data_IF_317863217648
#
_entry.id   IF_317863217648
#
_cell.length_a   1.000
_cell.length_b   1.000
_cell.length_c   1.000
_cell.angle_alpha   90.00
_cell.angle_beta   90.00
_cell.angle_gamma   90.00
#
_symmetry.space_group_name_H-M   'P 1'
#
loop_
_entity.id
_entity.type
_entity.pdbx_description
1 polymer ?
#
# COMPACT_ATOMS: atom_id res chain seq x y z
N UNK A 1 -11.89 11.16 -6.56
CA UNK A 1 -10.67 12.30 -6.27
C UNK A 1 -9.92 11.84 -4.96
N UNK A 2 -8.97 11.93 -5.26
CA UNK A 2 -7.94 11.90 -4.13
C UNK A 2 -7.98 13.08 -3.66
N UNK A 3 -7.88 13.64 -2.52
CA UNK A 3 -7.65 14.54 -1.61
C UNK A 3 -6.34 14.07 -1.14
N UNK A 4 -5.21 14.81 -1.30
CA UNK A 4 -3.71 15.31 -0.33
C UNK A 4 -4.15 16.51 0.42
N UNK A 5 -3.44 15.84 1.43
CA UNK A 5 -2.94 16.97 2.65
C UNK A 5 -1.51 16.88 2.72
N UNK A 6 -0.78 18.09 3.16
CA UNK A 6 0.44 17.66 3.07
C UNK A 6 0.56 18.88 4.54
N UNK A 7 1.72 18.11 5.38
CA UNK A 7 1.68 18.45 6.70
C UNK A 7 2.60 20.06 6.57
N UNK A 8 1.91 20.96 7.15
CA UNK A 8 3.13 22.37 7.05
C UNK A 8 4.47 22.27 7.09
N UNK A 9 5.63 22.55 5.91
CA UNK A 9 6.75 22.90 5.85
C UNK A 9 7.39 21.68 4.55
N UNK A 10 6.45 21.08 4.30
CA UNK A 10 6.84 20.53 3.08
C UNK A 10 7.28 21.36 1.93
N UNK A 11 8.28 20.86 1.19
CA UNK A 11 9.01 21.81 0.07
C UNK A 11 7.25 21.83 -1.14
N UNK A 12 7.86 22.84 -1.70
CA UNK A 12 6.60 22.61 -2.92
C UNK A 12 7.09 21.57 -4.05
N UNK A 13 8.34 21.48 -4.43
CA UNK A 13 8.67 20.18 -5.27
C UNK A 13 8.14 18.75 -4.53
N UNK A 14 8.24 18.68 -3.16
CA UNK A 14 7.55 17.40 -2.61
C UNK A 14 6.00 17.40 -2.54
N UNK A 15 5.74 18.85 -2.80
CA UNK A 15 4.21 18.77 -2.55
C UNK A 15 3.55 18.27 -4.12
N UNK A 16 4.30 19.12 -4.72
CA UNK A 16 4.31 18.40 -6.13
C UNK A 16 4.32 17.22 -6.82
N UNK A 17 5.39 16.37 -6.34
CA UNK A 17 5.62 15.20 -6.63
C UNK A 17 4.30 14.24 -5.93
N UNK A 18 4.01 14.29 -5.25
CA UNK A 18 2.74 13.83 -4.51
C UNK A 18 1.53 14.06 -5.30
N UNK A 19 1.30 14.93 -5.42
CA UNK A 19 -0.13 15.58 -6.13
C UNK A 19 0.04 14.96 -7.93
N UNK A 20 1.19 15.03 -8.38
CA UNK A 20 1.16 14.39 -9.95
C UNK A 20 1.14 12.67 -9.43
N UNK A 21 1.49 12.15 -8.33
CA UNK A 21 1.23 10.91 -8.08
C UNK A 21 0.00 10.28 -8.06
N UNK A 22 -1.09 11.67 -6.97
CA UNK A 22 -2.43 11.12 -6.89
C UNK A 22 -3.38 11.45 -7.96
N UNK A 23 -2.75 12.44 -9.06
CA UNK A 23 -3.61 12.91 -10.11
C UNK A 23 -3.21 11.35 -10.88
N UNK A 24 -1.87 10.76 -10.99
CA UNK A 24 -1.87 9.65 -11.99
C UNK A 24 -2.79 8.30 -11.83
N UNK A 25 -3.19 8.27 -10.43
CA UNK A 25 -4.38 7.14 -10.08
C UNK A 25 -5.42 7.69 -10.59
N UNK A 26 -5.92 8.52 -9.97
CA UNK A 26 -6.91 8.93 -10.49
C UNK A 26 -7.42 9.03 -12.15
N UNK A 27 -6.39 9.08 -12.87
CA UNK A 27 -6.65 9.15 -14.59
C UNK A 27 -6.85 6.86 -14.68
N UNK A 28 -5.97 6.64 -14.18
CA UNK A 28 -6.46 5.31 -14.13
C UNK A 28 -7.35 4.22 -13.59
N UNK A 29 -8.12 5.02 -12.24
CA UNK A 29 -8.52 4.55 -11.25
C UNK A 29 -9.87 4.92 -11.54
N UNK A 30 -11.41 4.06 -11.84
CA UNK A 30 -12.61 4.51 -11.24
C UNK A 30 -12.39 4.70 -9.51
N UNK A 31 -12.70 5.90 -8.91
CA UNK A 31 -13.09 6.31 -7.58
C UNK A 31 -13.65 7.48 -7.35
N UNK A 32 -15.25 6.68 -7.26
CA UNK A 32 -16.25 6.98 -7.37
C UNK A 32 -16.34 7.87 -5.94
N UNK A 33 -16.02 8.43 -4.88
CA UNK A 33 -16.02 8.70 -3.62
C UNK A 33 -14.52 9.82 -3.36
N UNK A 34 -14.86 10.69 -2.21
CA UNK A 34 -13.56 11.04 -1.82
C UNK A 34 -12.55 10.45 -1.19
N UNK A 35 -11.38 9.99 -1.40
CA UNK A 35 -10.31 9.13 -0.92
C UNK A 35 -9.65 10.69 -0.06
N UNK A 36 -8.81 10.54 1.36
CA UNK A 36 -8.07 11.56 1.87
C UNK A 36 -6.96 11.04 2.36
N UNK A 37 -6.11 11.54 1.55
CA UNK A 37 -4.52 10.59 2.08
C UNK A 37 -4.04 11.97 3.23
N UNK A 38 -3.32 11.58 3.79
CA UNK A 38 -2.37 12.63 4.87
C UNK A 38 -0.74 12.42 4.33
N UNK A 39 0.00 13.18 4.30
CA UNK A 39 1.27 13.48 3.92
C UNK A 39 2.30 13.77 5.22
N UNK A 40 2.99 13.20 5.35
CA UNK A 40 3.69 13.69 6.94
C UNK A 40 5.13 13.56 6.57
N UNK A 41 6.28 14.08 7.40
CA UNK A 41 7.53 14.26 7.20
C UNK A 41 8.62 13.50 8.23
N UNK A 42 8.78 12.36 8.63
CA UNK A 42 9.42 11.82 9.44
C UNK A 42 10.88 11.27 9.59
N UNK A 43 11.81 11.47 10.14
CA UNK A 43 13.40 11.20 10.21
C UNK A 43 13.34 9.51 10.50
N UNK A 44 13.05 8.79 9.72
CA UNK A 44 13.09 7.35 10.09
C UNK A 44 14.51 7.08 10.43
N UNK A 45 15.97 7.76 9.49
CA UNK A 45 17.63 7.04 9.78
C UNK A 45 18.09 6.76 8.04
N UNK A 46 19.03 7.19 7.87
CA UNK A 46 19.10 6.72 6.59
C UNK A 46 19.14 5.07 6.51
N UNK A 47 19.10 4.29 5.36
CA UNK A 47 18.81 3.28 5.21
C UNK A 47 17.40 2.51 5.96
N UNK A 48 16.86 3.20 6.46
CA UNK A 48 15.12 3.01 6.58
C UNK A 48 14.89 2.88 5.52
N UNK A 49 13.09 2.49 5.67
CA UNK A 49 12.52 2.25 4.53
C UNK A 49 11.80 3.86 3.74
N UNK A 50 11.40 4.18 2.80
CA UNK A 50 11.73 5.25 2.09
C UNK A 50 10.19 6.04 2.50
N UNK A 51 9.17 5.25 2.95
CA UNK A 51 8.16 5.87 3.50
C UNK A 51 7.47 4.59 4.43
N UNK A 52 6.22 5.01 4.96
CA UNK A 52 5.10 4.27 5.73
C UNK A 52 4.33 4.37 5.71
N UNK A 53 3.39 3.62 5.42
CA UNK A 53 1.99 4.20 4.66
C UNK A 53 1.62 3.28 5.93
N UNK A 54 0.65 4.05 7.00
CA UNK A 54 -0.67 3.90 7.62
C UNK A 54 -1.91 3.53 7.10
N UNK A 55 -2.05 2.98 6.75
CA UNK A 55 -4.01 2.28 6.25
C UNK A 55 -4.31 2.32 7.04
N UNK A 56 -5.31 2.49 7.44
CA UNK A 56 -6.66 2.05 8.33
C UNK A 56 -7.17 1.04 7.05
N UNK A 57 -7.94 0.05 8.01
CA UNK A 57 -8.55 -1.09 7.61
C UNK A 57 -9.62 -1.16 8.33
N UNK A 58 -10.45 -1.97 7.43
CA UNK A 58 -11.57 -2.76 8.16
C UNK A 58 -12.55 -3.71 7.70
N UNK A 59 -12.93 -4.41 8.58
CA UNK A 59 -13.06 -5.89 8.45
C UNK A 59 -14.79 -5.95 8.69
N UNK A 60 -15.56 -6.34 7.40
CA UNK A 60 -17.07 -6.99 7.52
C UNK A 60 -17.11 -8.19 8.49
N UNK A 61 -17.94 -7.68 9.48
CA UNK A 61 -18.51 -8.87 10.43
C UNK A 61 -18.74 -10.41 9.83
N UNK A 62 -18.34 -11.20 10.63
CA UNK A 62 -18.18 -12.33 9.91
C UNK A 62 -17.76 -12.89 8.59
N UNK A 63 -16.94 -11.87 8.01
CA UNK A 63 -15.53 -12.51 6.89
C UNK A 63 -14.43 -11.97 7.57
N UNK A 64 -13.58 -13.29 6.82
CA UNK A 64 -11.88 -13.31 6.34
C UNK A 64 -11.50 -12.12 6.00
N UNK A 65 -11.99 -11.15 5.63
CA UNK A 65 -11.60 -10.09 4.62
C UNK A 65 -11.51 -8.58 5.43
N UNK A 66 -10.39 -8.29 5.02
CA UNK A 66 -9.79 -6.75 5.85
C UNK A 66 -9.32 -5.79 4.26
N UNK A 67 -10.37 -4.82 4.41
CA UNK A 67 -10.32 -4.01 3.68
C UNK A 67 -10.09 -2.85 3.69
N UNK A 68 -8.90 -1.86 2.91
CA UNK A 68 -8.58 -0.28 3.50
C UNK A 68 -9.86 0.74 3.50
N UNK A 69 -9.35 1.27 4.35
CA UNK A 69 -10.30 2.54 4.67
C UNK A 69 -10.76 3.25 3.24
N UNK A 70 -10.20 3.35 2.49
CA UNK A 70 -10.26 3.75 1.21
C UNK A 70 -11.40 2.97 0.45
N UNK A 71 -11.23 1.47 0.05
CA UNK A 71 -11.34 0.78 -0.63
C UNK A 71 -12.93 0.78 -0.16
N UNK A 72 -12.84 0.35 1.32
CA UNK A 72 -14.25 -0.08 1.74
C UNK A 72 -15.42 0.88 2.31
N UNK A 73 -14.74 2.56 2.02
CA UNK A 73 -15.73 3.66 1.78
C UNK A 73 -16.16 3.72 0.63
N UNK A 74 -14.82 3.72 -0.62
CA UNK A 74 -15.53 3.80 -2.02
C UNK A 74 -16.56 2.54 -2.46
N UNK A 75 -16.58 1.43 -2.12
CA UNK A 75 -17.36 0.47 -2.97
C UNK A 75 -18.49 -0.45 -2.01
N UNK A 76 -18.46 -0.24 -0.71
CA UNK A 76 -18.92 -1.25 0.08
C UNK A 76 -19.70 -0.13 1.18
N UNK A 77 -19.54 0.80 2.00
CA UNK A 77 -20.02 1.86 2.63
C UNK A 77 -21.09 2.91 1.94
N UNK A 78 -22.44 3.72 2.41
CA UNK A 78 -22.29 4.82 2.01
C UNK A 78 -22.45 5.76 3.28
N UNK A 79 -21.35 5.35 4.16
CA UNK A 79 -21.12 6.43 5.35
C UNK A 79 -20.17 7.21 4.89
N UNK A 80 -20.35 8.99 5.33
CA UNK A 80 -19.64 10.03 4.86
C UNK A 80 -18.55 9.98 6.38
N UNK A 81 -17.48 9.84 6.33
CA UNK A 81 -16.45 10.21 7.15
C UNK A 81 -15.21 11.49 6.54
N UNK A 82 -14.98 12.37 7.64
CA UNK A 82 -14.34 13.45 7.66
C UNK A 82 -12.71 13.34 8.56
N UNK A 83 -12.91 11.95 7.78
CA UNK A 83 -11.30 11.35 8.59
C UNK A 83 -10.17 11.21 7.38
N UNK A 84 -9.14 11.26 7.59
CA UNK A 84 -7.95 10.92 6.41
C UNK A 84 -8.46 9.17 6.43
N UNK A 85 -7.92 8.59 5.36
CA UNK A 85 -8.38 7.26 4.96
C UNK A 85 -6.90 6.56 5.33
N UNK A 86 -5.92 7.32 4.81
CA UNK A 86 -4.73 6.95 5.43
C UNK A 86 -3.62 7.70 5.80
N UNK A 87 -2.42 7.45 6.49
CA UNK A 87 -1.00 8.77 6.91
C UNK A 87 -0.17 8.12 6.50
N UNK A 88 0.66 9.03 5.40
CA UNK A 88 1.94 8.53 4.49
C UNK A 88 2.94 9.08 5.25
N UNK A 89 4.22 8.58 5.44
CA UNK A 89 5.27 9.16 6.48
C UNK A 89 6.38 9.03 5.56
N UNK A 90 6.87 10.32 4.82
CA UNK A 90 8.10 10.44 4.07
C UNK A 90 9.32 10.25 4.34
N UNK A 91 10.22 9.17 4.57
CA UNK A 91 11.71 9.80 4.74
C UNK A 91 12.16 10.28 4.95
N UNK A 92 12.48 11.64 5.37
CA UNK A 92 13.32 12.97 5.54
C UNK A 92 14.43 12.90 5.53
N UNK A 93 15.23 11.66 5.94
CA UNK A 93 16.68 11.37 5.73
C UNK A 93 16.74 10.86 4.42
N UNK A 94 16.30 10.80 3.77
CA UNK A 94 16.58 10.08 2.01
C UNK A 94 16.66 11.18 1.15
N UNK A 95 17.89 11.09 0.48
CA UNK A 95 18.36 12.00 -0.89
C UNK A 95 17.02 12.09 -2.10
N UNK A 96 16.29 12.77 -1.79
CA UNK A 96 14.72 12.60 -2.74
C UNK A 96 15.24 13.16 -4.01
N UNK A 97 15.04 12.57 -5.55
CA UNK A 97 14.84 12.92 -6.43
C UNK A 97 13.40 13.71 -6.88
N UNK A 98 12.92 14.67 -7.09
CA UNK A 98 12.00 15.51 -7.67
C UNK A 98 11.56 15.63 -8.85
N UNK A 99 12.59 15.05 -9.58
CA UNK A 99 12.25 15.32 -11.27
C UNK A 99 11.34 13.92 -11.36
N UNK A 100 10.73 14.53 -12.47
CA UNK A 100 9.17 13.67 -13.23
C UNK A 100 10.80 12.68 -14.36
N UNK A 101 11.82 12.95 -14.67
CA UNK A 101 12.39 11.98 -16.03
C UNK A 101 12.58 10.89 -15.40
N UNK A 102 12.59 10.28 -14.22
CA UNK A 102 12.40 8.84 -13.73
C UNK A 102 13.83 8.23 -13.54
N UNK A 103 15.19 8.80 -13.47
CA UNK A 103 16.11 8.35 -13.71
C UNK A 103 17.36 9.17 -13.21
N UNK A 104 17.38 8.99 -11.80
CA UNK A 104 19.08 10.21 -11.39
C UNK A 104 19.83 8.80 -10.54
N UNK A 105 20.54 9.22 -11.25
CA UNK A 105 21.93 8.35 -10.55
C UNK A 105 22.36 8.98 -8.90
N UNK A 106 21.88 7.37 -7.96
CA UNK A 106 22.18 7.46 -6.21
C UNK A 106 20.83 8.80 -6.18
N UNK A 107 20.15 8.68 -6.25
CA UNK A 107 18.68 9.37 -5.80
C UNK A 107 17.61 8.50 -5.93
N UNK A 108 16.92 8.46 -4.75
CA UNK A 108 15.31 7.92 -5.15
C UNK A 108 14.36 8.85 -5.84
N UNK A 109 13.72 8.23 -6.76
CA UNK A 109 12.53 9.12 -7.02
C UNK A 109 10.97 9.04 -6.10
N UNK A 110 11.02 10.17 -5.79
CA UNK A 110 10.04 10.84 -4.60
C UNK A 110 8.60 10.48 -5.45
N UNK A 111 8.21 10.65 -6.53
CA UNK A 111 6.81 10.48 -7.71
C UNK A 111 6.52 9.12 -7.46
N UNK A 112 7.68 7.78 -7.72
CA UNK A 112 8.25 6.91 -7.63
C UNK A 112 7.44 6.21 -6.49
N UNK A 113 8.30 6.85 -5.48
CA UNK A 113 7.45 6.15 -3.82
C UNK A 113 6.30 6.48 -3.24
N UNK A 114 5.83 7.68 -3.73
CA UNK A 114 4.47 8.36 -3.52
C UNK A 114 3.26 7.13 -4.34
N UNK A 115 3.82 6.88 -5.30
CA UNK A 115 2.73 6.14 -6.51
C UNK A 115 2.68 4.40 -5.18
N UNK A 116 3.74 3.77 -5.04
CA UNK A 116 3.62 3.11 -4.34
C UNK A 116 2.83 2.97 -3.24
N UNK A 117 3.24 4.12 -2.29
CA UNK A 117 2.63 4.19 -1.00
C UNK A 117 0.71 5.03 -1.18
N UNK A 118 0.49 5.47 -1.90
CA UNK A 118 -0.92 5.50 -2.32
C UNK A 118 -1.16 4.18 -3.10
N UNK A 119 -0.91 3.55 -3.70
CA UNK A 119 -1.34 2.30 -4.11
C UNK A 119 -1.48 1.81 -2.74
N UNK A 120 -0.93 1.21 -1.76
CA UNK A 120 -1.21 0.89 -0.96
C UNK A 120 -2.39 1.25 0.23
N UNK A 121 -2.43 2.28 0.03
CA UNK A 121 -3.78 3.30 0.52
C UNK A 121 -4.47 2.96 0.04
N UNK A 122 -4.93 2.82 -1.28
CA UNK A 122 -6.00 2.48 -2.10
C UNK A 122 -6.35 1.29 -2.06
N UNK A 123 -5.29 0.46 -1.43
CA UNK A 123 -5.94 -1.29 -1.08
C UNK A 123 -4.91 -2.51 -1.77
N UNK A 124 -3.76 -1.70 -2.97
CA UNK A 124 -2.94 -2.79 -3.29
C UNK A 124 -2.13 -2.76 -2.44
N UNK A 125 -2.43 -3.48 -1.68
CA UNK A 125 -1.57 -4.40 -1.04
C UNK A 125 -1.78 -5.79 -0.19
N UNK A 126 -0.91 -6.51 0.29
CA UNK A 126 -1.24 -7.45 0.91
C UNK A 126 -1.73 -7.66 2.44
N UNK A 127 -2.39 -8.31 3.18
CA UNK A 127 -2.34 -8.19 4.16
C UNK A 127 -1.64 -8.84 5.02
N UNK A 128 -0.35 -9.74 4.41
CA UNK A 128 0.87 -10.48 4.81
C UNK A 128 1.72 -9.12 5.54
N UNK A 129 2.28 -9.50 7.31
CA UNK A 129 3.46 -9.02 7.27
C UNK A 129 4.41 -9.83 7.08
N UNK A 130 5.16 -9.43 6.60
CA UNK A 130 7.09 -10.04 6.83
C UNK A 130 7.80 -9.59 7.71
N UNK A 131 7.99 -10.12 8.22
CA UNK A 131 9.34 -9.89 9.47
C UNK A 131 10.49 -10.81 9.34
N UNK A 132 10.61 -11.26 7.86
CA UNK A 132 11.93 -12.84 8.09
C UNK A 132 12.87 -12.21 8.72
N UNK A 133 13.59 -11.32 8.89
CA UNK A 133 14.50 -11.09 9.81
C UNK A 133 14.42 -11.66 11.47
N UNK A 134 13.20 -11.73 11.82
CA UNK A 134 12.34 -11.70 13.13
C UNK A 134 11.72 -13.42 12.69
N UNK A 135 11.49 -13.92 11.81
CA UNK A 135 11.00 -15.61 11.50
C UNK A 135 9.68 -15.15 11.67
N UNK A 136 9.03 -13.94 11.80
CA UNK A 136 7.47 -13.61 12.11
C UNK A 136 7.24 -13.34 10.51
N UNK A 137 5.84 -13.97 9.87
CA UNK A 137 5.07 -13.71 8.89
C UNK A 137 3.92 -14.76 9.34
N UNK A 138 2.94 -13.65 8.84
CA UNK A 138 1.45 -13.68 8.91
C UNK A 138 0.53 -12.79 8.55
N UNK A 139 -0.57 -13.16 8.42
CA UNK A 139 -1.76 -12.31 7.56
C UNK A 139 -1.82 -11.50 9.28
N UNK A 140 -2.27 -9.96 8.59
CA UNK A 140 -2.79 -9.10 9.85
C UNK A 140 -4.50 -9.75 10.65
N UNK A 141 -4.28 -9.87 11.77
CA UNK A 141 -5.87 -10.51 12.35
C UNK A 141 -6.38 -11.32 12.01
N UNK A 142 -5.26 -12.55 11.57
CA UNK A 142 -5.93 -13.41 10.67
C UNK A 142 -6.81 -13.23 9.49
N UNK A 143 -6.63 -11.77 8.46
CA UNK A 143 -7.81 -11.52 7.52
C UNK A 143 -7.23 -11.62 6.63
N UNK A 144 -7.27 -11.87 5.13
CA UNK A 144 -7.48 -11.97 3.84
C UNK A 144 -7.69 -9.78 3.38
N UNK A 145 -6.60 -9.29 2.70
CA UNK A 145 -7.05 -8.16 1.73
C UNK A 145 -7.64 -8.82 0.54
N UNK A 146 -8.25 -8.06 0.33
CA UNK A 146 -9.37 -8.39 -1.51
C UNK A 146 -7.87 -8.56 -2.52
N UNK A 147 -6.40 -7.42 -2.46
CA UNK A 147 -5.33 -8.07 -3.12
C UNK A 147 -4.71 -9.12 -3.08
N UNK A 148 -4.67 -9.64 -2.00
CA UNK A 148 -4.06 -11.20 -1.39
C UNK A 148 -5.23 -12.37 -2.63
N UNK A 149 -6.48 -12.44 -3.24
CA UNK A 149 -7.20 -13.33 -4.15
C UNK A 149 -6.23 -13.30 -5.30
N UNK A 150 -5.55 -11.87 -5.87
CA UNK A 150 -4.82 -11.85 -6.95
C UNK A 150 -3.19 -12.09 -7.44
N UNK A 151 -2.77 -12.45 -5.66
CA UNK A 151 -1.56 -13.08 -5.46
C UNK A 151 -1.27 -14.58 -5.87
N UNK A 152 -0.08 -15.31 -6.53
CA UNK A 152 -0.21 -16.50 -7.09
C UNK A 152 1.36 -16.92 -6.56
N UNK A 153 1.78 -18.02 -6.15
CA UNK A 153 2.68 -18.59 -6.85
C UNK A 153 2.81 -19.36 -7.81
N UNK A 154 4.52 -19.81 -8.51
CA UNK A 154 4.70 -20.20 -9.43
C UNK A 154 3.72 -21.83 -9.75
N UNK A 155 3.06 -22.42 -8.97
CA UNK A 155 2.20 -23.42 -8.64
C UNK A 155 0.50 -23.05 -8.80
N UNK A 156 0.32 -21.99 -9.42
CA UNK A 156 -1.33 -21.08 -9.03
C UNK A 156 -1.84 -21.32 -7.89
N UNK A 157 -1.05 -21.89 -6.71
CA UNK A 157 -1.93 -21.21 -4.86
C UNK A 157 -1.79 -20.18 -4.81
N UNK A 158 -2.90 -19.49 -4.70
CA UNK A 158 -3.49 -18.22 -4.35
C UNK A 158 -2.62 -17.79 -2.90
N UNK A 159 -2.27 -16.15 -2.55
CA UNK A 159 -1.89 -16.33 -1.25
C UNK A 159 -2.89 -16.72 0.11
N UNK A 160 -4.46 -16.10 -0.11
CA UNK A 160 -5.88 -16.16 0.21
C UNK A 160 -5.45 -17.92 0.54
N UNK A 161 -4.93 -18.76 0.00
CA UNK A 161 -5.41 -20.19 0.38
C UNK A 161 -4.16 -20.36 1.32
N UNK A 162 -3.71 -19.94 1.56
CA UNK A 162 -2.19 -20.37 2.61
C UNK A 162 -2.73 -20.64 4.39
N UNK A 163 -2.35 -20.94 5.20
CA UNK A 163 -2.51 -21.06 6.08
C UNK A 163 -2.77 -19.90 7.01
N UNK A 164 -3.99 -19.20 7.23
CA UNK A 164 -4.76 -18.31 8.33
C UNK A 164 -4.60 -18.49 9.80
N UNK A 165 -4.00 -18.74 10.62
CA UNK A 165 -3.99 -19.43 12.29
C UNK A 165 -3.46 -18.30 12.90
N UNK A 166 -2.72 -16.89 12.65
CA UNK A 166 -2.17 -15.94 12.84
C UNK A 166 -0.72 -16.44 13.25
N UNK A 167 0.05 -17.32 13.11
CA UNK A 167 1.28 -17.81 13.13
C UNK A 167 2.14 -17.76 12.29
N UNK A 168 3.17 -17.75 12.11
CA UNK A 168 4.12 -18.28 11.34
C UNK A 168 4.13 -19.47 10.92
N UNK A 169 3.79 -19.32 9.65
CA UNK A 169 3.89 -20.88 8.99
C UNK A 169 5.10 -21.09 7.77
N UNK A 170 5.90 -21.97 7.70
CA UNK A 170 6.52 -22.39 6.77
C UNK A 170 6.10 -22.17 5.37
N UNK A 171 5.42 -22.47 4.90
CA UNK A 171 4.31 -22.25 3.54
C UNK A 171 4.21 -20.96 3.22
N UNK A 172 4.02 -20.22 3.98
CA UNK A 172 3.79 -19.08 4.00
C UNK A 172 4.64 -17.84 3.97
N UNK A 173 5.85 -18.08 4.51
CA UNK A 173 6.95 -17.99 4.49
C UNK A 173 7.75 -18.55 2.71
N UNK A 174 7.46 -19.43 2.59
CA UNK A 174 8.69 -19.57 1.34
C UNK A 174 7.62 -19.55 0.42
N UNK A 175 6.05 -19.08 0.14
CA UNK A 175 5.60 -18.07 -0.45
C UNK A 175 5.64 -16.77 -0.97
N UNK A 176 6.16 -16.11 0.15
CA UNK A 176 6.25 -14.37 0.59
C UNK A 176 7.73 -14.20 0.03
N UNK A 177 9.04 -15.35 0.59
CA UNK A 177 10.23 -14.82 0.47
C UNK A 177 10.33 -15.67 -1.05
N UNK A 178 9.72 -16.15 -1.70
CA UNK A 178 10.32 -17.07 -3.21
C UNK A 178 10.05 -15.98 -4.42
N UNK A 179 11.11 -16.10 -5.15
CA UNK A 179 10.91 -15.36 -6.41
C UNK A 179 10.19 -15.49 -7.47
N UNK A 180 8.63 -16.18 -7.25
CA UNK A 180 8.63 -16.78 -7.84
C UNK A 180 6.92 -16.26 -7.34
N UNK A 181 6.70 -14.88 -7.13
CA UNK A 181 5.22 -14.59 -6.82
C UNK A 181 4.23 -13.83 -7.86
N UNK A 182 3.70 -13.61 -8.56
CA UNK A 182 3.11 -13.42 -9.76
C UNK A 182 1.68 -13.07 -8.72
N UNK A 183 0.74 -11.61 -10.26
CA UNK A 183 -0.27 -11.72 -10.23
C UNK A 183 -1.31 -12.27 -11.37
N UNK A 184 -2.34 -12.60 -10.77
CA UNK A 184 -3.86 -13.40 -11.27
C UNK A 184 -4.42 -12.71 -12.35
N UNK A 185 -3.86 -12.87 -13.20
CA UNK A 185 -4.69 -11.50 -14.36
C UNK A 185 -5.75 -12.02 -14.85
N UNK A 186 -7.36 -11.68 -14.81
CA UNK A 186 -8.16 -12.12 -14.89
C UNK A 186 -8.83 -12.05 -16.57
N UNK A 187 -8.08 -12.27 -17.65
CA UNK A 187 -7.80 -12.09 -18.94
C UNK A 187 -8.35 -13.43 -19.24
N UNK A 188 -9.31 -13.65 -19.52
CA UNK A 188 -10.23 -14.60 -19.98
C UNK A 188 -9.72 -14.63 -21.58
N UNK A 189 -8.80 -14.67 -22.16
CA UNK A 189 -8.51 -14.89 -23.47
C UNK A 189 -7.42 -16.52 -23.49
#
# INVERSE_FOLDING_TARGET
>A
IIEVQCEAGMSEEMQCCIKVAAQLWEEKLYIPKKVVLKFEKEKMGVGAEDFEAQVRYTSLLGTTKMYSQSYFMNFLSDDKRNVEDAIIKINDDVDWDYSFSGETINKKNLTTAMLRAIAMSLGFGSSVIDNSTKGITFFVRRCFSPFDDFVINSNNVCLNEMPNNGRTSQELVSFVTGNNVYYKTTNNE
#
